data_IF_512198523457
#
_entry.id   IF_512198523457
#
_cell.length_a   1.000
_cell.length_b   1.000
_cell.length_c   1.000
_cell.angle_alpha   90.00
_cell.angle_beta   90.00
_cell.angle_gamma   90.00
#
_symmetry.space_group_name_H-M   'P 1'
#
loop_
_entity.id
_entity.type
_entity.pdbx_description
1 polymer ?
#
# COMPACT_ATOMS: atom_id res chain seq x y z
N UNK A 1 -27.47 3.34 -7.98
CA UNK A 1 -26.29 3.38 -8.12
C UNK A 1 -25.66 3.98 -6.92
N UNK A 2 -24.94 3.37 -6.17
CA UNK A 2 -24.03 3.25 -5.20
C UNK A 2 -22.77 3.78 -5.95
N UNK A 3 -22.09 4.96 -5.78
CA UNK A 3 -20.91 5.39 -5.92
C UNK A 3 -19.75 4.39 -5.20
N UNK A 4 -19.13 4.15 -5.84
CA UNK A 4 -17.36 3.49 -5.58
C UNK A 4 -16.57 4.49 -5.05
N UNK A 5 -15.74 4.77 -4.21
CA UNK A 5 -14.34 5.79 -3.82
C UNK A 5 -13.03 4.74 -3.64
N UNK A 6 -12.48 5.52 -4.71
CA UNK A 6 -11.21 5.31 -5.21
C UNK A 6 -10.36 5.53 -3.99
N UNK A 7 -8.84 4.95 -3.33
CA UNK A 7 -7.45 5.14 -3.29
C UNK A 7 -7.11 4.62 -3.78
N UNK A 8 -6.55 5.45 -4.18
CA UNK A 8 -5.08 5.12 -5.82
C UNK A 8 -4.00 5.23 -5.01
N UNK A 9 -2.62 4.05 -4.80
CA UNK A 9 -1.66 4.56 -4.50
C UNK A 9 -0.93 4.19 -5.99
N UNK A 10 0.13 4.83 -6.40
CA UNK A 10 0.98 4.70 -7.66
C UNK A 10 2.30 4.54 -6.91
N UNK A 11 2.90 3.51 -6.92
CA UNK A 11 3.81 2.74 -7.45
C UNK A 11 4.34 1.46 -6.37
N UNK A 12 3.68 0.62 -6.62
CA UNK A 12 3.24 -0.93 -6.33
C UNK A 12 1.91 -0.61 -6.83
N UNK A 13 0.98 -0.92 -7.80
CA UNK A 13 -0.46 -0.34 -8.26
C UNK A 13 -1.42 -1.23 -7.75
N UNK A 14 -1.59 -1.17 -6.36
CA UNK A 14 -2.57 -1.37 -5.37
C UNK A 14 -3.63 -0.48 -5.01
N UNK A 15 -4.73 -0.65 -5.63
CA UNK A 15 -5.98 0.13 -5.16
C UNK A 15 -6.69 -0.68 -4.15
N UNK A 16 -7.29 0.73 -3.14
CA UNK A 16 -8.37 0.17 -1.83
C UNK A 16 -9.32 0.35 -2.27
N UNK A 17 -10.56 0.03 -2.47
CA UNK A 17 -11.78 0.27 -2.51
C UNK A 17 -12.82 -0.27 -0.79
N UNK A 18 -12.82 0.86 -0.19
CA UNK A 18 -13.92 0.80 1.28
C UNK A 18 -15.03 0.99 1.00
N UNK A 19 -16.06 -0.26 0.93
CA UNK A 19 -17.33 -0.66 0.78
C UNK A 19 -17.93 -0.46 2.11
N UNK A 20 -18.44 0.59 2.79
CA UNK A 20 -19.12 0.18 4.26
C UNK A 20 -20.32 -0.48 3.88
N UNK A 21 -21.05 -1.76 4.16
CA UNK A 21 -22.29 -1.80 4.27
C UNK A 21 -23.53 -1.51 5.09
N UNK A 22 -24.28 -1.23 5.45
CA UNK A 22 -24.95 -0.50 6.25
C UNK A 22 -24.77 0.60 7.44
N UNK A 23 -25.29 1.65 6.77
CA UNK A 23 -25.28 2.48 7.77
C UNK A 23 -25.32 4.27 6.88
N UNK A 24 -25.18 3.93 5.27
CA UNK A 24 -25.29 5.24 4.65
C UNK A 24 -26.24 5.93 4.58
N UNK A 25 -27.11 6.29 5.71
CA UNK A 25 -28.47 7.63 5.61
C UNK A 25 -28.60 8.40 5.72
N UNK A 26 -26.93 8.71 5.53
CA UNK A 26 -26.31 10.15 5.44
C UNK A 26 -25.26 10.54 5.23
N UNK A 27 -24.43 9.92 4.08
CA UNK A 27 -23.88 10.99 3.26
C UNK A 27 -24.15 12.13 2.98
N UNK A 28 -24.17 12.87 3.56
CA UNK A 28 -24.01 14.76 3.26
C UNK A 28 -23.80 14.35 1.87
N UNK A 29 -24.69 14.94 1.16
CA UNK A 29 -24.58 15.27 -0.41
C UNK A 29 -23.65 16.47 -0.91
N UNK A 30 -22.91 15.99 -1.53
CA UNK A 30 -22.70 17.41 -2.34
C UNK A 30 -21.73 18.77 -1.52
N UNK A 31 -20.34 17.85 -1.01
CA UNK A 31 -19.00 18.51 -1.13
C UNK A 31 -18.11 18.32 -2.80
N UNK A 32 -18.18 19.14 -3.25
CA UNK A 32 -17.20 18.80 -4.03
C UNK A 32 -15.27 18.66 -3.57
N UNK A 33 -15.32 17.68 -3.16
CA UNK A 33 -14.82 16.62 -1.73
C UNK A 33 -13.09 16.78 -2.94
N UNK A 34 -12.03 17.56 -2.31
CA UNK A 34 -10.19 17.49 -2.83
C UNK A 34 -9.99 16.05 -2.91
N UNK A 35 -8.91 15.71 -3.51
CA UNK A 35 -8.57 14.44 -3.77
C UNK A 35 -7.43 14.97 -2.73
N UNK A 36 -7.01 14.19 -1.72
CA UNK A 36 -6.10 13.77 -0.93
C UNK A 36 -4.38 13.41 -1.93
N UNK A 37 -3.11 14.16 -2.08
CA UNK A 37 -2.56 13.85 -2.05
C UNK A 37 -1.45 13.64 -1.19
N UNK A 38 -0.49 12.87 -0.96
CA UNK A 38 0.24 12.05 -0.03
C UNK A 38 2.26 12.02 -1.06
N UNK A 39 2.88 12.93 -0.93
CA UNK A 39 4.20 13.00 -1.28
C UNK A 39 5.37 14.00 -0.12
N UNK A 40 6.10 13.03 0.20
CA UNK A 40 7.22 13.86 0.88
C UNK A 40 8.60 13.68 0.41
N UNK A 41 9.52 14.26 0.91
CA UNK A 41 11.01 14.46 0.72
C UNK A 41 11.49 12.74 1.40
N UNK A 42 11.00 12.66 2.44
CA UNK A 42 11.67 11.70 3.07
C UNK A 42 11.79 10.38 2.65
N UNK A 43 10.62 10.11 1.50
CA UNK A 43 10.94 8.88 0.62
C UNK A 43 12.01 8.58 0.21
N UNK A 44 12.46 10.28 -0.38
CA UNK A 44 13.81 9.66 -1.44
C UNK A 44 15.02 8.93 -0.65
N UNK A 45 14.88 9.33 0.56
CA UNK A 45 15.65 8.79 1.48
C UNK A 45 16.37 7.08 1.74
N UNK A 46 15.36 6.84 1.09
CA UNK A 46 15.46 4.94 0.51
C UNK A 46 16.27 4.96 -0.68
N UNK A 47 17.25 4.81 -0.39
CA UNK A 47 18.28 4.74 -1.70
C UNK A 47 18.26 3.28 -2.31
N UNK A 48 18.07 3.11 -3.50
CA UNK A 48 18.27 1.78 -3.80
C UNK A 48 19.38 1.54 -5.01
N UNK A 49 20.50 3.19 -5.18
CA UNK A 49 21.45 2.58 -6.19
C UNK A 49 20.81 3.40 -7.59
N UNK A 50 21.74 3.99 -8.66
CA UNK A 50 21.31 4.71 -9.52
C UNK A 50 20.62 3.88 -10.67
N UNK A 51 20.95 2.62 -10.67
CA UNK A 51 20.16 2.16 -11.83
C UNK A 51 19.26 0.78 -11.35
N UNK A 52 19.30 1.01 -10.14
CA UNK A 52 17.73 0.27 -10.04
C UNK A 52 16.69 0.80 -10.91
N UNK A 53 15.78 -0.10 -10.99
CA UNK A 53 14.42 0.41 -11.32
C UNK A 53 13.48 1.03 -10.63
N UNK A 54 13.63 1.09 -9.29
CA UNK A 54 12.70 1.26 -8.33
C UNK A 54 14.21 2.08 -7.61
N UNK A 55 13.79 3.48 -7.88
CA UNK A 55 14.49 4.68 -7.11
C UNK A 55 13.68 6.06 -6.98
N UNK A 56 14.41 6.86 -6.41
CA UNK A 56 13.99 7.91 -5.94
C UNK A 56 12.97 8.88 -6.89
N UNK A 57 14.04 9.13 -7.98
CA UNK A 57 13.49 10.00 -9.05
C UNK A 57 12.44 9.28 -9.43
N UNK A 58 11.57 8.33 -9.34
CA UNK A 58 10.33 8.17 -9.67
C UNK A 58 9.23 8.69 -9.10
N UNK A 59 9.44 8.82 -7.95
CA UNK A 59 8.42 9.89 -7.12
C UNK A 59 9.18 11.29 -7.24
N UNK A 60 10.28 12.03 -7.71
CA UNK A 60 10.38 13.30 -7.76
C UNK A 60 9.64 13.59 -8.99
N UNK A 61 9.56 12.24 -10.12
CA UNK A 61 9.22 12.86 -11.51
C UNK A 61 7.38 13.05 -11.34
N UNK A 62 6.85 12.53 -10.56
CA UNK A 62 5.45 12.12 -10.20
C UNK A 62 5.41 13.37 -9.60
N UNK A 63 5.80 13.76 -8.59
CA UNK A 63 5.85 15.01 -7.52
C UNK A 63 5.66 16.60 -8.77
N UNK A 64 6.60 16.26 -9.43
CA UNK A 64 6.79 17.32 -10.50
C UNK A 64 5.85 17.13 -11.54
N UNK A 65 5.05 16.65 -11.91
CA UNK A 65 4.38 16.58 -12.97
C UNK A 65 3.23 16.96 -12.10
N UNK A 66 2.36 16.59 -11.28
CA UNK A 66 1.80 17.16 -9.98
C UNK A 66 1.75 18.77 -9.94
N UNK A 67 2.94 19.17 -9.74
CA UNK A 67 3.29 20.75 -9.57
C UNK A 67 2.87 21.52 -10.75
N UNK A 68 3.61 21.24 -11.69
CA UNK A 68 3.28 21.67 -13.26
C UNK A 68 2.06 21.55 -13.95
N UNK A 69 1.59 20.74 -13.45
CA UNK A 69 -0.60 20.39 -14.47
C UNK A 69 -1.36 21.56 -13.72
N UNK A 70 -0.67 22.07 -12.68
CA UNK A 70 -1.75 23.33 -12.05
C UNK A 70 -2.88 22.69 -10.70
N UNK A 71 -2.66 20.78 -10.97
CA UNK A 71 -3.62 20.12 -9.82
C UNK A 71 -3.48 20.88 -8.34
N UNK A 72 -2.25 20.92 -8.06
CA UNK A 72 -1.65 21.25 -6.63
C UNK A 72 -2.58 22.44 -5.68
N UNK A 73 -3.47 23.34 -6.70
CA UNK A 73 -4.43 24.16 -6.02
C UNK A 73 -5.79 23.18 -5.35
N UNK A 74 -5.80 22.56 -5.99
CA UNK A 74 -7.05 21.38 -6.01
C UNK A 74 -6.94 20.41 -4.86
N UNK A 75 -5.55 20.37 -4.77
CA UNK A 75 -5.09 19.01 -3.66
C UNK A 75 -5.61 19.51 -2.30
N UNK A 76 -5.48 18.24 -1.45
CA UNK A 76 -5.49 18.44 -0.16
C UNK A 76 -4.22 17.70 -0.16
N UNK A 77 -3.21 18.31 0.51
CA UNK A 77 -1.38 17.89 0.98
C UNK A 77 -1.53 17.25 2.02
N UNK A 78 -1.04 16.11 1.98
CA UNK A 78 -0.65 15.66 3.54
C UNK A 78 0.55 15.06 3.38
N UNK A 79 0.84 15.03 4.80
CA UNK A 79 2.61 14.32 5.20
C UNK A 79 2.83 13.51 5.94
N UNK A 80 4.11 12.90 5.21
CA UNK A 80 3.89 11.18 5.96
C UNK A 80 4.49 11.74 7.92
N UNK A 81 3.70 10.41 7.91
CA UNK A 81 3.94 10.03 9.27
C UNK A 81 4.35 8.86 9.49
N UNK A 82 5.09 8.40 10.81
CA UNK A 82 5.48 7.25 11.17
C UNK A 82 4.08 6.54 11.95
N UNK A 83 4.14 4.75 11.06
CA UNK A 83 3.23 4.17 11.60
C UNK A 83 3.71 3.59 12.68
N UNK A 84 2.41 3.54 13.58
CA UNK A 84 3.39 2.91 14.97
C UNK A 84 3.28 1.08 14.66
N UNK A 85 3.96 0.64 15.33
CA UNK A 85 4.88 -0.89 15.21
C UNK A 85 3.53 -1.90 15.99
N UNK A 86 2.32 -1.53 16.48
CA UNK A 86 1.14 -2.35 16.47
C UNK A 86 0.36 -2.32 15.67
N UNK A 87 0.16 -0.84 14.76
CA UNK A 87 -0.57 -1.43 13.46
C UNK A 87 0.42 -2.55 12.35
N UNK A 88 1.99 -2.11 12.33
CA UNK A 88 2.58 -2.85 11.10
C UNK A 88 2.50 -4.15 11.49
N UNK A 89 2.34 -4.28 13.28
CA UNK A 89 1.98 -5.87 13.42
C UNK A 89 1.09 -6.69 13.57
N UNK A 90 -0.03 -6.15 12.27
CA UNK A 90 -0.96 -5.97 12.38
C UNK A 90 -1.14 -7.17 10.76
N UNK A 91 -0.14 -7.11 10.07
CA UNK A 91 0.30 -7.64 8.57
C UNK A 91 1.80 -8.10 8.89
N UNK A 92 2.46 -7.83 9.58
CA UNK A 92 4.03 -8.80 9.52
C UNK A 92 3.99 -9.42 11.06
N UNK A 93 5.04 -10.17 10.82
CA UNK A 93 5.37 -10.66 11.96
C UNK A 93 6.42 -9.72 12.67
N UNK A 94 6.71 -9.93 14.45
CA UNK A 94 7.57 -9.16 14.82
C UNK A 94 9.07 -9.68 14.49
N UNK A 95 8.75 -10.67 14.41
CA UNK A 95 10.51 -11.07 14.26
C UNK A 95 10.88 -10.27 12.68
N UNK A 96 10.23 -10.21 11.85
CA UNK A 96 10.72 -9.74 10.47
C UNK A 96 10.47 -8.16 10.84
N UNK A 97 10.04 -7.50 11.41
CA UNK A 97 10.30 -5.71 11.42
C UNK A 97 11.14 -5.68 12.69
N UNK A 98 11.94 -6.39 13.45
CA UNK A 98 13.00 -6.13 14.11
C UNK A 98 14.00 -6.65 12.97
N UNK A 99 13.52 -7.66 12.35
CA UNK A 99 15.28 -7.92 11.51
C UNK A 99 14.83 -6.76 10.24
N UNK A 100 14.09 -6.16 10.13
CA UNK A 100 13.97 -5.20 8.53
C UNK A 100 14.81 -4.22 9.11
N UNK A 101 14.61 -3.71 10.85
CA UNK A 101 14.95 -2.67 11.84
C UNK A 101 16.90 -3.18 11.86
N UNK A 102 16.99 -4.39 12.48
CA UNK A 102 18.40 -4.46 12.58
C UNK A 102 19.33 -4.58 11.35
N UNK A 103 18.79 -5.15 10.12
CA UNK A 103 19.30 -4.78 8.92
C UNK A 103 19.74 -3.48 8.22
N UNK A 104 19.21 -3.10 8.47
CA UNK A 104 19.54 -1.50 8.28
C UNK A 104 20.35 -0.65 9.07
N UNK A 105 20.02 -0.91 10.02
CA UNK A 105 20.99 -0.53 10.82
C UNK A 105 22.14 -0.62 11.24
N UNK A 106 22.39 -2.07 10.87
CA UNK A 106 23.43 -2.96 10.61
C UNK A 106 24.63 -2.21 8.88
N UNK A 107 23.64 -1.42 8.00
CA UNK A 107 24.60 -1.03 6.77
C UNK A 107 23.63 -1.99 5.75
N UNK A 108 23.19 -3.17 5.88
CA UNK A 108 23.18 -3.95 4.84
C UNK A 108 22.73 -3.56 3.52
N UNK A 109 22.91 -4.35 2.04
CA UNK A 109 22.81 -3.25 1.14
C UNK A 109 21.76 -4.33 0.35
N UNK A 110 20.95 -4.97 1.12
CA UNK A 110 19.92 -5.84 0.77
C UNK A 110 18.76 -6.58 1.92
N UNK A 111 18.08 -7.02 2.34
CA UNK A 111 17.26 -7.78 3.33
C UNK A 111 17.67 -9.19 2.79
N UNK A 112 17.85 -10.03 4.06
CA UNK A 112 18.24 -11.43 3.91
C UNK A 112 17.17 -12.01 3.64
N UNK A 113 15.66 -11.86 3.18
CA UNK A 113 14.47 -12.75 3.36
C UNK A 113 14.19 -12.52 1.70
N UNK A 114 15.04 -11.72 0.69
CA UNK A 114 14.35 -11.83 -0.66
C UNK A 114 15.73 -10.43 -1.31
N UNK A 115 14.85 -10.49 -2.17
CA UNK A 115 15.95 -9.60 -3.47
C UNK A 115 15.24 -8.08 -3.58
N UNK A 116 15.09 -7.54 -2.08
CA UNK A 116 14.44 -5.89 -1.93
C UNK A 116 16.08 -5.17 -1.29
N UNK A 117 16.47 -4.24 -2.23
CA UNK A 117 17.41 -3.56 -1.83
C UNK A 117 16.93 -2.46 -0.39
N UNK A 118 17.96 -2.56 0.69
CA UNK A 118 18.02 -1.36 1.67
C UNK A 118 19.36 -0.12 1.69
N UNK A 119 18.74 0.59 2.11
CA UNK A 119 19.76 1.46 2.77
C UNK A 119 19.75 1.38 4.81
N UNK A 120 20.26 2.14 5.14
CA UNK A 120 20.17 3.01 6.59
C UNK A 120 18.80 3.18 6.97
N UNK A 121 18.86 4.04 6.08
CA UNK A 121 17.13 5.06 6.29
C UNK A 121 16.22 4.19 5.85
N UNK A 122 15.98 2.58 4.78
CA UNK A 122 15.27 2.59 4.59
C UNK A 122 14.32 1.85 5.88
N UNK A 123 14.54 1.05 6.76
CA UNK A 123 13.33 0.97 7.83
C UNK A 123 12.19 2.52 8.62
N UNK A 124 13.17 3.36 8.63
CA UNK A 124 12.17 4.76 9.16
C UNK A 124 11.23 5.26 8.16
N UNK A 125 12.25 4.85 6.94
CA UNK A 125 11.23 5.63 5.11
C UNK A 125 10.00 4.40 5.28
N UNK A 126 10.16 3.25 5.36
CA UNK A 126 9.50 2.40 5.26
C UNK A 126 8.28 2.19 6.31
N UNK A 127 8.41 2.76 7.51
CA UNK A 127 7.01 2.88 8.56
C UNK A 127 6.85 4.47 8.07
N UNK A 128 7.41 5.62 7.53
CA UNK A 128 6.50 6.67 7.57
C UNK A 128 5.95 6.34 5.76
N UNK A 129 6.33 5.32 5.02
CA UNK A 129 5.62 5.04 3.64
C UNK A 129 4.18 4.56 4.01
N UNK A 130 4.32 3.39 5.04
CA UNK A 130 3.00 2.91 5.56
C UNK A 130 1.66 4.06 6.19
N UNK A 131 2.71 4.94 7.23
CA UNK A 131 1.88 5.62 8.32
C UNK A 131 1.50 6.98 7.04
N UNK A 132 1.79 7.35 6.30
CA UNK A 132 1.41 8.13 5.52
C UNK A 132 0.35 7.75 4.50
N UNK A 133 0.50 6.27 4.25
CA UNK A 133 -0.80 6.00 3.63
C UNK A 133 -2.03 5.98 4.56
N UNK A 134 -1.90 5.53 5.51
CA UNK A 134 -3.07 5.91 7.26
C UNK A 134 -3.36 7.24 7.30
N UNK A 135 -2.59 7.83 7.31
CA UNK A 135 -3.13 9.74 6.91
C UNK A 135 -4.24 9.67 5.79
N UNK A 136 -3.93 9.38 4.76
CA UNK A 136 -4.71 8.91 3.54
C UNK A 136 -6.04 8.33 3.43
N UNK A 137 -5.91 6.91 4.52
CA UNK A 137 -7.25 6.26 4.76
C UNK A 137 -8.22 7.79 6.10
N UNK A 138 -7.23 8.50 7.21
CA UNK A 138 -8.14 9.24 7.99
C UNK A 138 -8.55 9.86 7.25
N UNK A 139 -7.72 10.82 6.43
CA UNK A 139 -8.35 12.16 5.30
C UNK A 139 -9.72 11.65 4.38
N UNK A 140 -10.18 10.31 3.92
CA UNK A 140 -10.62 10.01 2.90
C UNK A 140 -12.42 9.31 4.24
N UNK A 141 -11.58 8.60 5.28
CA UNK A 141 -12.54 8.37 6.12
C UNK A 141 -13.45 9.11 6.79
N UNK A 142 -12.14 10.67 6.94
CA UNK A 142 -13.22 11.71 8.13
C UNK A 142 -13.87 12.47 7.08
N UNK A 143 -13.80 12.05 5.86
CA UNK A 143 -15.01 13.21 4.78
C UNK A 143 -14.24 14.81 4.55
N UNK A 144 -12.22 14.59 4.71
CA UNK A 144 -11.66 15.46 4.76
C UNK A 144 -11.57 15.43 3.14
N UNK A 145 -11.07 14.34 2.97
CA UNK A 145 -10.86 14.19 1.27
C UNK A 145 -12.07 13.24 0.70
N UNK A 146 -12.12 13.06 -0.81
CA UNK A 146 -13.38 12.21 -1.53
C UNK A 146 -12.42 10.80 -2.00
N UNK A 147 -11.19 11.14 -2.30
CA UNK A 147 -10.09 10.20 -2.76
C UNK A 147 -8.26 10.47 -2.06
N UNK A 148 -7.54 9.84 -2.01
CA UNK A 148 -6.03 9.87 -1.93
C UNK A 148 -5.62 9.26 -3.11
N UNK A 149 -4.42 9.89 -3.57
CA UNK A 149 -3.68 9.53 -4.53
C UNK A 149 -1.81 9.49 -3.53
N UNK A 150 -1.39 8.33 -3.04
CA UNK A 150 -0.28 8.05 -1.99
C UNK A 150 0.92 7.97 -3.20
N UNK A 151 2.07 8.77 -3.30
CA UNK A 151 3.12 8.47 -3.67
C UNK A 151 4.21 8.13 -2.88
N UNK A 152 4.40 7.05 -2.36
CA UNK A 152 5.23 6.78 -1.11
C UNK A 152 6.00 5.61 -2.16
N UNK A 153 7.61 5.21 -1.33
CA UNK A 153 8.21 4.72 -1.52
C UNK A 153 8.60 3.98 0.38
N UNK A 154 9.55 2.87 0.54
CA UNK A 154 9.55 2.22 -0.67
C UNK A 154 7.78 0.81 -0.98
N UNK A 155 8.05 0.36 -2.24
CA UNK A 155 6.93 0.02 -2.10
C UNK A 155 6.27 -1.51 -1.21
N UNK A 156 5.44 -1.89 -1.71
CA UNK A 156 4.67 -2.99 -0.62
C UNK A 156 4.00 -4.33 -1.31
N UNK A 157 3.41 -4.35 -2.26
CA UNK A 157 2.52 -5.96 -2.40
C UNK A 157 2.88 -6.86 -2.67
N UNK A 158 4.61 -6.95 -2.41
CA UNK A 158 5.52 -8.51 -2.59
C UNK A 158 6.08 -8.77 -1.77
N UNK A 159 5.66 -7.80 -0.13
CA UNK A 159 6.11 -7.92 1.05
C UNK A 159 4.81 -8.92 1.91
N UNK A 160 5.35 -10.60 2.18
CA UNK A 160 4.51 -10.87 2.88
C UNK A 160 4.72 -10.97 4.88
N UNK A 161 3.46 -12.08 5.70
CA UNK A 161 3.87 -11.70 6.77
C UNK A 161 5.43 -11.37 7.14
N UNK A 162 6.16 -12.40 6.63
CA UNK A 162 7.68 -12.57 7.20
C UNK A 162 8.76 -12.56 6.60
N UNK A 163 8.41 -11.72 5.13
CA UNK A 163 9.60 -11.47 4.28
C UNK A 163 8.99 -10.85 3.33
N UNK A 164 10.32 -9.34 2.99
CA UNK A 164 10.65 -8.75 1.92
C UNK A 164 11.27 -9.24 0.99
N UNK A 165 10.30 -8.66 -0.46
CA UNK A 165 10.59 -9.26 -1.60
C UNK A 165 9.80 -8.39 -2.86
N UNK A 166 10.26 -8.16 -4.16
CA UNK A 166 10.21 -7.33 -5.06
C UNK A 166 10.32 -5.76 -4.73
N UNK A 167 11.51 -5.31 -4.15
CA UNK A 167 11.85 -4.02 -3.72
C UNK A 167 10.77 -3.52 -2.81
N UNK A 168 9.77 -4.57 -1.90
CA UNK A 168 8.82 -4.27 -0.66
C UNK A 168 9.81 -4.83 0.28
N UNK A 169 9.54 -3.49 1.63
CA UNK A 169 9.47 -3.80 2.83
C UNK A 169 8.65 -4.57 3.79
N UNK A 170 7.37 -3.15 3.61
CA UNK A 170 6.41 -3.42 4.63
C UNK A 170 4.94 -3.34 3.89
N UNK A 171 4.58 -4.39 3.45
CA UNK A 171 3.08 -4.14 2.66
C UNK A 171 1.64 -2.86 2.96
N UNK A 172 2.31 -2.12 2.50
CA UNK A 172 1.42 -1.03 2.74
C UNK A 172 0.39 -0.86 2.59
N UNK A 173 -0.47 -1.48 1.62
CA UNK A 173 -2.27 -1.87 1.18
C UNK A 173 -2.58 -2.54 2.38
N UNK A 174 -1.79 -3.74 2.70
CA UNK A 174 -2.80 -4.45 3.60
C UNK A 174 -2.63 -3.91 4.99
N UNK A 175 -1.39 -2.96 5.30
CA UNK A 175 -1.45 -2.34 6.75
C UNK A 175 -2.53 -0.99 6.68
N UNK A 176 -2.70 -0.88 5.10
CA UNK A 176 -3.90 0.10 5.19
C UNK A 176 -5.26 -0.14 5.30
N UNK A 177 -5.79 -1.34 4.45
CA UNK A 177 -6.49 -2.20 5.01
C UNK A 177 -7.47 -2.72 6.40
N UNK A 178 -6.07 -3.41 6.99
CA UNK A 178 -6.25 -3.40 8.53
C UNK A 178 -6.40 -2.33 9.01
N UNK A 179 -6.03 -1.22 9.26
CA UNK A 179 -6.24 0.04 10.10
C UNK A 179 -7.56 0.53 9.32
N UNK A 180 -8.23 0.41 8.58
CA UNK A 180 -9.13 0.95 8.19
C UNK A 180 -10.52 -0.04 8.90
N UNK A 181 -9.91 -1.47 8.90
CA UNK A 181 -10.82 -2.33 10.04
C UNK A 181 -11.06 -1.85 11.00
N UNK A 182 -9.61 -1.85 11.42
CA UNK A 182 -9.16 -1.65 12.82
C UNK A 182 -10.10 -0.41 13.48
N UNK A 183 -9.56 0.78 12.63
CA UNK A 183 -9.83 2.17 13.34
C UNK A 183 -11.55 2.74 12.86
N UNK A 184 -11.88 2.14 11.80
CA UNK A 184 -13.35 2.34 11.26
C UNK A 184 -14.53 1.48 11.46
N UNK A 185 -13.90 0.35 11.78
CA UNK A 185 -15.09 -0.72 11.65
C UNK A 185 -15.74 -0.88 10.67
N UNK A 186 -14.44 -0.99 9.26
CA UNK A 186 -15.16 -1.70 7.90
C UNK A 186 -15.18 -3.21 8.52
N UNK A 187 -16.17 -3.59 8.37
CA UNK A 187 -15.90 -5.20 8.01
C UNK A 187 -15.37 -5.92 6.68
N UNK A 188 -15.65 -5.29 5.61
CA UNK A 188 -14.88 -5.77 4.10
C UNK A 188 -14.30 -4.49 3.45
N UNK A 189 -13.21 -4.99 2.71
CA UNK A 189 -12.22 -4.21 2.07
C UNK A 189 -11.62 -4.78 0.74
N UNK A 190 -11.88 -3.96 -0.55
CA UNK A 190 -11.60 -4.27 -1.70
C UNK A 190 -10.11 -3.79 -1.90
N UNK A 191 -9.12 -4.68 -2.30
CA UNK A 191 -8.23 -4.24 -3.08
C UNK A 191 -8.09 -4.64 -4.48
N UNK A 192 -7.47 -3.62 -4.96
CA UNK A 192 -7.27 -3.70 -6.58
C UNK A 192 -6.14 -3.45 -6.83
N UNK A 193 -5.30 -4.67 -6.91
CA UNK A 193 -3.82 -4.90 -7.98
C UNK A 193 -3.84 -5.01 -9.07
N UNK A 194 -3.33 -3.68 -9.99
CA UNK A 194 -3.39 -3.60 -11.53
C UNK A 194 -1.68 -3.24 -11.48
N UNK A 195 -0.84 -3.23 -11.11
CA UNK A 195 0.70 -3.62 -11.43
C UNK A 195 0.96 -4.70 -12.51
N UNK A 196 1.96 -4.58 -12.82
CA UNK A 196 2.23 -5.63 -13.78
C UNK A 196 2.60 -7.02 -13.21
N UNK A 197 3.15 -7.19 -11.68
CA UNK A 197 3.58 -8.43 -11.40
C UNK A 197 2.63 -8.52 -10.24
N UNK A 198 2.40 -9.68 -9.98
CA UNK A 198 1.30 -10.00 -9.16
C UNK A 198 1.95 -9.78 -7.55
N UNK A 199 0.61 -8.87 -6.84
CA UNK A 199 0.74 -8.96 -5.43
C UNK A 199 0.72 -10.38 -4.51
N UNK A 200 1.82 -10.90 -4.37
CA UNK A 200 2.12 -12.06 -3.95
C UNK A 200 1.83 -11.35 -3.15
N UNK A 201 2.61 -11.12 -1.83
CA UNK A 201 2.58 -10.54 -0.72
C UNK A 201 1.27 -10.22 0.14
N UNK A 202 0.28 -9.58 -1.00
CA UNK A 202 -1.17 -9.58 -0.42
C UNK A 202 -1.86 -10.01 -0.28
N UNK A 203 -1.41 -11.00 -1.52
CA UNK A 203 -2.59 -12.45 -1.27
C UNK A 203 -2.32 -13.31 -0.57
N UNK A 204 -1.04 -13.50 -0.02
CA UNK A 204 -0.35 -14.58 1.41
C UNK A 204 -1.01 -14.10 2.55
N UNK A 205 -0.65 -12.41 2.42
CA UNK A 205 -1.81 -12.12 4.11
C UNK A 205 -3.06 -12.07 3.98
N UNK A 206 -3.78 -12.29 2.60
CA UNK A 206 -5.38 -11.95 3.02
C UNK A 206 -5.70 -13.31 2.72
N UNK A 207 -5.01 -14.72 2.17
CA UNK A 207 -5.56 -15.93 1.47
C UNK A 207 -6.30 -16.45 2.47
N UNK A 208 -6.44 -16.43 3.71
CA UNK A 208 -7.67 -17.19 4.63
C UNK A 208 -8.60 -16.01 5.15
N UNK A 209 -8.22 -15.00 4.68
CA UNK A 209 -9.58 -14.12 5.22
C UNK A 209 -10.40 -13.34 4.51
N UNK A 210 -11.92 -13.58 4.32
CA UNK A 210 -12.89 -13.11 3.96
C UNK A 210 -13.22 -11.75 3.76
N UNK A 211 -12.82 -11.05 4.98
CA UNK A 211 -13.28 -10.03 4.78
C UNK A 211 -12.10 -9.00 3.65
N UNK A 212 -11.18 -9.60 3.22
CA UNK A 212 -10.46 -8.35 2.24
C UNK A 212 -10.64 -9.80 1.04
N UNK A 213 -11.47 -9.24 -0.26
CA UNK A 213 -11.55 -9.23 -1.44
C UNK A 213 -9.92 -8.63 -2.38
N UNK A 214 -9.46 -9.50 -3.00
CA UNK A 214 -7.93 -9.24 -3.74
C UNK A 214 -8.26 -9.62 -5.20
N UNK A 215 -8.71 -8.37 -5.49
CA UNK A 215 -8.47 -8.51 -7.21
C UNK A 215 -6.98 -7.92 -7.71
N UNK A 216 -6.94 -9.22 -8.84
CA UNK A 216 -5.30 -9.00 -8.95
C UNK A 216 -5.55 -9.14 -10.49
N UNK A 217 -4.58 -8.23 -11.10
CA UNK A 217 -4.79 -8.23 -12.84
C UNK A 217 -3.47 -7.86 -13.04
N UNK A 218 -2.62 -9.13 -13.79
CA UNK A 218 -0.84 -8.93 -13.98
C UNK A 218 -0.22 -9.74 -15.05
N UNK A 219 0.82 -9.67 -15.92
CA UNK A 219 1.46 -10.50 -16.56
C UNK A 219 2.12 -11.82 -15.95
N UNK A 220 1.63 -12.89 -16.33
CA UNK A 220 1.14 -14.45 -16.53
C UNK A 220 3.10 -14.48 -16.52
N UNK A 221 3.40 -15.74 -16.21
CA UNK A 221 4.92 -15.94 -16.49
C UNK A 221 6.19 -15.00 -16.17
N UNK A 222 5.88 -14.40 -15.86
CA UNK A 222 6.79 -13.05 -15.01
C UNK A 222 6.93 -13.25 -13.17
N UNK A 223 7.98 -12.33 -12.99
CA UNK A 223 8.45 -11.88 -11.56
C UNK A 223 6.79 -11.89 -11.02
N UNK A 224 6.59 -12.80 -9.48
CA UNK A 224 7.01 -13.26 -8.65
C UNK A 224 7.05 -15.00 -8.91
N UNK A 225 6.33 -15.10 -10.47
CA UNK A 225 5.67 -16.76 -10.67
C UNK A 225 4.50 -17.27 -9.99
N UNK A 226 3.86 -16.36 -9.28
CA UNK A 226 2.65 -16.78 -8.54
C UNK A 226 1.34 -16.07 -9.58
N UNK A 227 0.11 -16.21 -8.82
CA UNK A 227 -0.91 -15.53 -9.49
C UNK A 227 -1.71 -15.58 -10.06
N UNK A 228 -1.50 -17.13 -10.45
CA UNK A 228 -2.37 -18.30 -11.56
C UNK A 228 -4.46 -18.18 -11.19
N UNK A 229 -4.80 -17.96 -11.98
CA UNK A 229 -6.27 -17.72 -12.00
C UNK A 229 -7.09 -18.85 -11.18
N UNK A 230 -6.48 -20.16 -10.74
CA UNK A 230 -6.68 -20.94 -9.67
C UNK A 230 -6.37 -20.73 -8.29
N UNK A 231 -5.51 -19.45 -7.81
CA UNK A 231 -5.47 -19.36 -6.93
C UNK A 231 -6.39 -18.18 -6.30
N UNK A 232 -7.57 -18.69 -5.55
CA UNK A 232 -8.72 -18.28 -5.44
C UNK A 232 -8.59 -17.81 -4.10
N UNK A 233 -7.68 -17.81 -2.71
CA UNK A 233 -7.77 -18.33 -1.44
C UNK A 233 -7.71 -19.46 -0.86
N UNK A 234 -8.19 -19.54 0.78
CA UNK A 234 -8.01 -21.13 1.14
C UNK A 234 -9.07 -21.06 2.19
N UNK A 235 -9.66 -21.96 2.65
CA UNK A 235 -10.40 -21.91 4.18
C UNK A 235 -11.64 -21.12 3.70
N UNK A 236 -11.45 -20.38 4.84
CA UNK A 236 -13.11 -19.51 5.40
C UNK A 236 -12.51 -17.71 4.04
N UNK A 237 -11.51 -18.07 3.87
CA UNK A 237 -10.93 -16.75 2.57
C UNK A 237 -11.30 -17.63 1.16
N UNK A 238 -11.81 -18.92 0.50
CA UNK A 238 -12.37 -19.17 -0.78
C UNK A 238 -13.24 -18.59 -1.53
N UNK A 239 -12.26 -18.07 -2.51
CA UNK A 239 -13.47 -16.72 -3.09
C UNK A 239 -13.03 -15.33 -2.84
N UNK A 240 -11.97 -15.61 -2.15
CA UNK A 240 -11.78 -13.75 -1.84
C UNK A 240 -10.45 -13.39 -2.43
N UNK A 241 -10.03 -14.18 -3.42
CA UNK A 241 -8.56 -14.02 -4.66
C UNK A 241 -9.71 -14.30 -5.66
N UNK A 242 -9.16 -13.00 -6.27
CA UNK A 242 -9.38 -12.88 -7.88
C UNK A 242 -8.12 -12.41 -8.84
N UNK A 243 -7.57 -13.99 -9.53
CA UNK A 243 -6.61 -13.68 -10.29
C UNK A 243 -6.84 -13.15 -11.66
N UNK A 244 -6.22 -12.57 -12.06
CA UNK A 244 -6.58 -12.82 -13.89
C UNK A 244 -5.28 -12.05 -14.28
N UNK A 245 -4.56 -12.97 -14.69
CA UNK A 245 -3.20 -13.18 -15.57
C UNK A 245 -3.13 -12.73 -16.91
#
# INVERSE_FOLDING_TARGET
>A
MTRFEFLTGMLGSAAIFLMPWAGFSELKKDKQGKTAYLYDEVYLEHETGGFHPERPERLMVINKMVEYSGWNKDLLKLQAREADLDTIARVHEQEYIDRVERECEAGYGGLSTGDTTICRESYSVALKAAGGVLNAVDAVMDGKAKNAFCAVRPPGHHASQNKGMGFCVFNNIAIAARYAQKQYGLERVLIADWDVHHGNGTQDIFNSDPSVLLFSTHQWGIYPGSGHQTEIGQGEGEGSIINVP
#
